data_IF_370539977786
#
_entry.id   IF_370539977786
#
_cell.length_a   1.000
_cell.length_b   1.000
_cell.length_c   1.000
_cell.angle_alpha   90.00
_cell.angle_beta   90.00
_cell.angle_gamma   90.00
#
_symmetry.space_group_name_H-M   'P 1'
#
loop_
_entity.id
_entity.type
_entity.pdbx_description
1 polymer ?
#
# COMPACT_ATOMS: atom_id res chain seq x y z
N UNK A 1 -46.33 4.32 9.26
CA UNK A 1 -44.85 3.09 8.97
C UNK A 1 -44.41 3.76 10.94
N UNK A 2 -44.22 2.61 11.38
CA UNK A 2 -43.22 2.86 12.58
C UNK A 2 -42.02 3.57 12.77
N UNK A 3 -41.58 4.40 13.33
CA UNK A 3 -39.63 5.07 13.24
C UNK A 3 -38.78 4.63 13.05
N UNK A 4 -37.81 4.27 12.52
CA UNK A 4 -36.84 3.98 12.75
C UNK A 4 -36.00 3.79 14.01
N UNK A 5 -35.85 4.64 14.85
CA UNK A 5 -35.41 4.86 16.33
C UNK A 5 -36.39 3.44 17.02
N UNK A 6 -37.59 3.14 16.74
CA UNK A 6 -38.49 2.04 17.25
C UNK A 6 -37.81 0.47 16.66
N UNK A 7 -37.19 0.69 15.85
CA UNK A 7 -36.99 -0.81 14.90
C UNK A 7 -35.43 -1.29 15.46
N UNK A 8 -34.89 -0.72 16.45
CA UNK A 8 -33.23 -1.65 16.34
C UNK A 8 -33.01 -2.57 16.56
N UNK A 9 -33.90 -3.00 17.61
CA UNK A 9 -33.72 -4.46 17.94
C UNK A 9 -34.90 -5.34 17.87
N UNK A 10 -35.09 -6.63 18.05
CA UNK A 10 -36.53 -7.10 17.82
C UNK A 10 -37.23 -7.00 19.22
N UNK A 11 -36.78 -6.76 20.21
CA UNK A 11 -37.60 -6.19 21.38
C UNK A 11 -38.43 -4.87 21.01
N UNK A 12 -37.45 -4.18 20.51
CA UNK A 12 -37.90 -2.44 20.37
C UNK A 12 -39.14 -2.39 19.54
N UNK A 13 -38.68 -3.44 18.10
CA UNK A 13 -40.13 -3.69 17.00
C UNK A 13 -41.28 -3.97 17.41
N UNK A 14 -40.70 -5.32 18.45
CA UNK A 14 -42.42 -5.86 18.92
C UNK A 14 -42.52 -5.25 19.64
N UNK A 15 -42.75 -4.31 20.49
CA UNK A 15 -42.79 -3.40 21.00
C UNK A 15 -43.81 -2.50 20.26
N UNK A 16 -43.33 -1.73 19.31
CA UNK A 16 -43.76 -1.15 18.53
C UNK A 16 -44.62 -1.41 17.31
N UNK A 17 -44.82 -2.31 17.34
CA UNK A 17 -45.93 -3.31 16.41
C UNK A 17 -46.89 -4.08 17.06
N UNK A 18 -46.87 -3.72 18.70
CA UNK A 18 -47.66 -4.84 19.42
C UNK A 18 -47.93 -6.46 19.31
N UNK A 19 -46.84 -6.93 19.44
CA UNK A 19 -46.68 -8.41 18.99
C UNK A 19 -45.19 -8.68 19.92
N UNK A 20 -45.59 -10.19 19.85
CA UNK A 20 -44.40 -11.18 20.70
C UNK A 20 -43.26 -10.80 20.05
N UNK A 21 -42.00 -10.77 20.80
CA UNK A 21 -40.30 -11.29 20.09
C UNK A 21 -39.81 -12.54 19.31
N UNK A 22 -40.94 -13.18 19.68
CA UNK A 22 -40.67 -14.60 19.08
C UNK A 22 -41.68 -14.45 17.72
N UNK A 23 -42.68 -13.66 17.42
CA UNK A 23 -43.42 -13.59 16.11
C UNK A 23 -42.45 -12.84 15.11
N UNK A 24 -41.87 -11.68 16.16
CA UNK A 24 -40.67 -11.18 14.87
C UNK A 24 -39.52 -11.81 14.77
N UNK A 25 -38.87 -12.61 15.63
CA UNK A 25 -37.75 -13.21 15.43
C UNK A 25 -38.40 -14.36 14.27
N UNK A 26 -39.44 -15.25 13.78
CA UNK A 26 -40.26 -16.08 13.00
C UNK A 26 -40.36 -14.86 11.79
N UNK A 27 -40.80 -14.01 11.62
CA UNK A 27 -41.10 -13.36 10.41
C UNK A 27 -39.21 -12.54 9.89
N UNK A 28 -38.28 -12.84 10.90
CA UNK A 28 -36.68 -12.71 10.23
C UNK A 28 -36.40 -13.56 10.15
N UNK A 29 -36.76 -14.94 10.23
CA UNK A 29 -35.92 -16.16 9.74
C UNK A 29 -36.89 -16.17 8.30
N UNK A 30 -38.17 -16.15 8.41
CA UNK A 30 -39.11 -16.34 7.06
C UNK A 30 -38.35 -14.74 5.99
N UNK A 31 -37.85 -14.48 6.31
CA UNK A 31 -37.80 -12.93 5.44
C UNK A 31 -38.69 -11.64 5.20
N UNK A 32 -39.80 -12.48 6.08
CA UNK A 32 -40.50 -10.58 5.84
C UNK A 32 -40.09 -9.43 6.72
N UNK A 33 -39.13 -9.85 7.32
CA UNK A 33 -38.33 -8.45 8.19
C UNK A 33 -37.15 -8.64 8.16
N UNK A 34 -36.21 -8.18 7.03
CA UNK A 34 -34.86 -7.68 6.91
C UNK A 34 -34.29 -6.81 7.97
N UNK A 35 -33.23 -7.44 8.55
CA UNK A 35 -31.66 -6.78 9.44
C UNK A 35 -31.20 -6.15 8.56
N UNK A 36 -31.03 -4.64 8.78
CA UNK A 36 -30.15 -3.81 8.11
C UNK A 36 -29.28 -2.93 9.00
N UNK A 37 -27.78 -2.77 8.63
CA UNK A 37 -27.06 -2.51 9.23
C UNK A 37 -26.54 -0.78 8.80
N UNK A 38 -26.94 0.55 8.91
CA UNK A 38 -26.31 1.50 8.62
C UNK A 38 -25.21 2.04 9.36
N UNK A 39 -23.65 2.06 8.38
CA UNK A 39 -22.58 2.67 9.40
C UNK A 39 -22.77 4.18 9.06
N UNK A 40 -22.58 4.87 9.93
CA UNK A 40 -22.12 6.32 9.85
C UNK A 40 -21.13 6.59 9.09
N UNK A 41 -21.69 7.71 8.22
CA UNK A 41 -20.48 7.99 6.94
C UNK A 41 -20.28 9.35 7.03
N UNK A 42 -19.02 10.09 6.46
CA UNK A 42 -19.24 11.46 6.85
C UNK A 42 -19.96 12.43 5.64
N UNK A 43 -20.82 13.07 6.21
CA UNK A 43 -21.53 14.59 5.48
C UNK A 43 -20.91 14.35 4.34
N UNK A 44 -21.51 14.80 3.45
CA UNK A 44 -20.87 15.16 1.84
C UNK A 44 -21.51 16.31 1.64
N UNK A 45 -20.76 17.94 1.38
CA UNK A 45 -21.54 19.14 0.76
C UNK A 45 -21.54 18.82 -0.57
N UNK A 46 -22.37 20.02 -0.91
CA UNK A 46 -22.63 19.50 -2.61
C UNK A 46 -21.73 19.95 -3.11
N UNK A 47 -20.32 20.93 -2.97
CA UNK A 47 -19.36 20.98 -3.40
C UNK A 47 -18.38 19.99 -2.95
N UNK A 48 -18.24 18.83 -2.13
CA UNK A 48 -18.02 17.53 -1.75
C UNK A 48 -18.27 16.63 -2.71
N UNK A 49 -19.54 16.69 -3.17
CA UNK A 49 -20.03 15.38 -4.19
C UNK A 49 -19.58 15.91 -5.64
N UNK A 50 -19.69 16.83 -5.87
CA UNK A 50 -19.10 17.21 -7.44
C UNK A 50 -17.56 17.17 -7.84
N UNK A 51 -16.46 17.88 -6.43
CA UNK A 51 -14.85 17.69 -6.10
C UNK A 51 -14.96 16.18 -6.75
N UNK A 52 -15.49 15.23 -5.66
CA UNK A 52 -15.56 13.45 -5.98
C UNK A 52 -15.83 12.94 -7.42
N UNK A 53 -16.96 13.66 -8.47
CA UNK A 53 -17.01 13.30 -9.36
C UNK A 53 -15.98 13.80 -10.42
N UNK A 54 -15.57 14.76 -10.28
CA UNK A 54 -14.74 15.30 -10.97
C UNK A 54 -13.23 14.73 -10.89
N UNK A 55 -13.16 14.66 -9.80
CA UNK A 55 -11.98 13.46 -9.47
C UNK A 55 -11.95 12.08 -10.44
N UNK A 56 -12.60 11.61 -9.84
CA UNK A 56 -13.41 10.11 -11.50
C UNK A 56 -13.54 10.36 -12.13
N UNK A 57 -14.05 11.11 -12.93
CA UNK A 57 -13.83 11.83 -14.23
C UNK A 57 -12.37 12.06 -15.38
N UNK A 58 -11.26 12.80 -14.27
CA UNK A 58 -9.80 13.03 -14.58
C UNK A 58 -9.17 11.47 -14.02
N UNK A 59 -9.49 10.68 -13.82
CA UNK A 59 -8.99 9.62 -13.72
C UNK A 59 -9.27 8.60 -14.62
N UNK A 60 -10.03 9.14 -15.68
CA UNK A 60 -10.54 8.42 -16.96
C UNK A 60 -9.40 8.62 -18.35
N UNK A 61 -9.24 7.35 -19.07
CA UNK A 61 -8.39 7.62 -20.29
C UNK A 61 -8.98 6.73 -21.22
N UNK A 62 -8.96 7.51 -22.45
CA UNK A 62 -9.29 7.01 -23.68
C UNK A 62 -8.42 5.62 -24.38
N UNK A 63 -8.80 4.62 -24.32
CA UNK A 63 -7.97 3.49 -24.50
C UNK A 63 -8.66 3.13 -26.55
N UNK A 64 -7.68 4.02 -27.65
CA UNK A 64 -7.87 4.39 -28.64
C UNK A 64 -7.79 3.25 -29.18
N UNK A 65 -7.59 1.93 -28.98
CA UNK A 65 -7.40 0.69 -29.65
C UNK A 65 -8.82 0.25 -29.63
N UNK A 66 -9.29 0.12 -28.31
CA UNK A 66 -10.40 -0.67 -28.14
C UNK A 66 -11.75 0.54 -27.92
N UNK A 67 -11.53 1.72 -28.73
CA UNK A 67 -12.06 2.78 -28.27
C UNK A 67 -13.34 2.86 -27.21
N UNK A 68 -13.38 2.57 -25.94
CA UNK A 68 -13.23 2.70 -24.57
C UNK A 68 -12.73 3.18 -23.47
N UNK A 69 -13.32 4.12 -22.64
CA UNK A 69 -13.12 5.09 -21.60
C UNK A 69 -12.68 3.52 -20.38
N UNK A 70 -11.75 3.67 -20.21
CA UNK A 70 -10.73 3.42 -19.21
C UNK A 70 -10.50 3.80 -17.93
N UNK A 71 -10.10 3.23 -16.37
CA UNK A 71 -10.01 3.94 -15.55
C UNK A 71 -8.06 4.19 -15.59
N UNK A 72 -7.20 5.53 -15.48
CA UNK A 72 -5.48 5.36 -15.54
C UNK A 72 -5.43 4.14 -14.79
N UNK A 73 -4.08 3.37 -15.35
CA UNK A 73 -3.93 2.53 -14.44
C UNK A 73 -3.27 2.29 -13.53
N UNK A 74 -2.84 3.68 -13.15
CA UNK A 74 -2.03 4.03 -11.46
C UNK A 74 -0.54 3.57 -11.59
N UNK A 75 -0.29 2.96 -12.32
CA UNK A 75 1.86 1.91 -12.79
C UNK A 75 2.17 3.58 -11.63
N UNK A 76 2.37 4.06 -12.40
CA UNK A 76 3.03 5.54 -11.47
C UNK A 76 2.71 6.19 -10.67
N UNK A 77 1.71 6.00 -9.53
CA UNK A 77 0.87 6.40 -8.53
C UNK A 77 1.64 5.10 -7.40
N UNK A 78 1.65 5.99 -6.41
CA UNK A 78 1.84 5.17 -4.83
C UNK A 78 1.09 5.71 -3.91
N UNK A 79 0.38 4.94 -3.32
CA UNK A 79 -0.91 5.10 -2.45
C UNK A 79 0.23 5.19 -1.05
N UNK A 80 -0.43 6.26 -0.64
CA UNK A 80 -0.05 6.35 1.24
C UNK A 80 -0.61 6.82 2.20
N UNK A 81 -0.78 5.67 3.13
CA UNK A 81 -1.98 5.79 4.18
C UNK A 81 -1.18 5.70 5.91
N UNK A 82 -1.87 6.27 6.72
CA UNK A 82 -1.47 6.44 8.55
C UNK A 82 -2.35 5.46 8.99
N UNK A 83 -2.13 4.49 9.65
CA UNK A 83 -3.46 3.87 10.37
C UNK A 83 -2.56 3.54 11.77
N UNK A 84 -3.49 3.57 12.58
CA UNK A 84 -3.03 3.35 14.23
C UNK A 84 -3.43 1.96 14.35
N UNK A 85 -2.45 1.51 15.20
CA UNK A 85 -2.71 -0.12 15.81
C UNK A 85 -2.58 -0.62 17.03
N UNK A 86 -3.44 -0.42 17.38
CA UNK A 86 -3.61 -0.88 19.08
C UNK A 86 -3.23 -2.43 19.29
N UNK A 87 -2.38 -2.49 20.25
CA UNK A 87 -1.40 -3.52 20.65
C UNK A 87 -2.29 -5.01 21.33
N UNK A 88 -3.53 -4.32 22.12
CA UNK A 88 -4.48 -4.97 22.12
C UNK A 88 -6.28 -4.23 21.82
N UNK A 89 -6.31 -5.41 21.42
CA UNK A 89 -8.04 -5.40 20.85
C UNK A 89 -8.89 -4.98 22.42
N UNK A 90 -10.17 -4.14 22.04
CA UNK A 90 -10.64 -3.91 23.19
C UNK A 90 -12.13 -5.27 23.37
N UNK A 91 -12.40 -5.56 22.07
CA UNK A 91 -13.34 -6.58 21.94
C UNK A 91 -12.73 -7.53 21.50
N UNK A 92 -12.90 -8.87 21.97
CA UNK A 92 -11.85 -10.17 21.21
C UNK A 92 -13.53 -10.86 20.78
N UNK A 93 -13.49 -11.62 19.91
CA UNK A 93 -14.25 -12.77 19.89
C UNK A 93 -13.75 -13.88 20.35
N UNK A 94 -13.82 -15.09 21.50
CA UNK A 94 -13.40 -16.30 21.74
C UNK A 94 -14.36 -17.68 21.04
N UNK A 95 -14.41 -18.45 20.52
CA UNK A 95 -15.07 -19.77 20.47
C UNK A 95 -14.51 -20.33 21.45
N UNK A 96 -15.87 -20.87 22.13
CA UNK A 96 -15.39 -21.59 23.52
C UNK A 96 -16.04 -23.28 23.79
N UNK A 97 -15.32 -23.58 24.19
CA UNK A 97 -16.55 -24.95 24.26
C UNK A 97 -17.57 -24.94 25.34
N UNK A 98 -18.77 -25.26 25.19
CA UNK A 98 -19.81 -25.58 26.71
C UNK A 98 -19.22 -25.40 28.13
N UNK A 99 -18.06 -25.80 28.04
CA UNK A 99 -17.28 -26.24 29.78
C UNK A 99 -16.09 -25.53 29.85
N UNK A 100 -16.18 -24.62 28.79
CA UNK A 100 -14.81 -23.45 28.61
C UNK A 100 -15.67 -22.24 29.72
N UNK A 101 -14.55 -21.52 30.46
CA UNK A 101 -14.94 -20.72 31.79
C UNK A 101 -14.99 -19.21 30.29
N UNK A 102 -15.30 -18.43 30.72
CA UNK A 102 -15.29 -17.42 30.02
C UNK A 102 -13.89 -16.46 30.23
N UNK A 103 -13.24 -16.16 29.21
CA UNK A 103 -12.14 -15.69 29.53
C UNK A 103 -12.13 -14.41 30.27
N UNK A 104 -11.76 -14.25 31.41
CA UNK A 104 -11.82 -12.94 32.24
C UNK A 104 -10.48 -11.90 31.82
N UNK A 105 -11.05 -10.72 30.99
CA UNK A 105 -10.06 -9.92 30.90
C UNK A 105 -10.16 -8.58 31.28
N UNK A 106 -9.15 -8.05 31.77
CA UNK A 106 -9.33 -6.50 32.88
C UNK A 106 -7.89 -5.38 32.16
N UNK A 107 -8.42 -4.49 31.97
CA UNK A 107 -7.60 -3.65 32.31
C UNK A 107 -7.77 -2.17 33.06
N UNK A 108 -6.92 -1.43 33.76
CA UNK A 108 -7.61 -0.09 35.04
C UNK A 108 -8.10 0.37 33.83
N UNK A 109 -7.18 1.29 32.45
CA UNK A 109 -8.08 1.67 31.41
C UNK A 109 -7.92 1.89 30.17
N UNK A 110 -8.75 1.52 29.40
CA UNK A 110 -8.58 1.48 27.92
C UNK A 110 -7.99 2.31 27.32
N UNK A 111 -7.86 3.78 27.58
CA UNK A 111 -6.82 4.70 27.54
C UNK A 111 -5.14 4.48 27.93
N UNK A 112 -5.08 3.83 28.54
CA UNK A 112 -3.48 3.26 28.15
C UNK A 112 -3.25 2.05 27.71
N UNK A 113 -4.29 1.18 26.44
CA UNK A 113 -3.73 0.65 25.64
C UNK A 113 -2.49 1.38 25.04
N UNK A 114 -1.43 0.59 24.48
CA UNK A 114 -0.04 1.46 23.60
C UNK A 114 -0.74 0.95 22.27
N UNK A 115 -0.72 2.09 21.09
CA UNK A 115 -0.73 2.21 20.14
C UNK A 115 0.04 2.62 19.21
N UNK A 116 0.46 2.57 18.33
CA UNK A 116 1.44 2.64 17.15
C UNK A 116 0.73 3.02 15.71
N UNK A 117 1.18 4.02 15.73
CA UNK A 117 0.93 4.92 13.98
C UNK A 117 2.23 4.08 13.34
N UNK A 118 1.74 3.70 12.23
CA UNK A 118 2.28 3.40 10.78
C UNK A 118 2.10 3.97 9.52
N UNK A 119 2.98 4.72 8.95
CA UNK A 119 2.55 5.20 7.77
C UNK A 119 3.14 4.15 6.72
N UNK A 120 1.63 3.89 5.98
CA UNK A 120 2.31 2.84 4.71
C UNK A 120 2.14 3.10 3.34
N UNK A 121 3.34 2.81 2.23
CA UNK A 121 3.24 2.80 1.13
C UNK A 121 3.11 2.19 0.03
N UNK A 122 2.27 1.87 -0.87
CA UNK A 122 2.04 0.90 -1.66
C UNK A 122 1.70 1.02 -3.15
N UNK A 123 2.07 0.63 -4.11
CA UNK A 123 1.50 0.94 -5.19
C UNK A 123 1.32 -0.17 -6.17
N UNK A 124 0.79 0.05 -7.40
CA UNK A 124 0.17 -1.33 -8.13
C UNK A 124 1.41 -2.60 -8.47
N UNK A 125 0.99 -3.91 -8.25
CA UNK A 125 1.89 -4.57 -8.56
C UNK A 125 2.20 -4.95 -10.25
N UNK A 126 3.75 -4.96 -10.42
CA UNK A 126 3.61 -4.99 -11.94
C UNK A 126 4.07 -6.67 -12.02
N UNK A 127 3.32 -7.23 -13.20
CA UNK A 127 3.31 -8.85 -13.35
C UNK A 127 4.08 -8.97 -14.65
N UNK A 128 4.41 -10.19 -15.09
CA UNK A 128 5.18 -10.31 -16.10
C UNK A 128 3.96 -10.77 -17.08
N UNK A 129 4.19 -10.77 -18.60
CA UNK A 129 3.31 -11.71 -19.73
C UNK A 129 3.15 -13.21 -19.18
N UNK A 130 4.17 -14.45 -18.63
CA UNK A 130 3.81 -15.35 -17.82
C UNK A 130 3.67 -15.58 -16.40
N UNK A 131 2.68 -14.28 -15.95
CA UNK A 131 2.32 -13.87 -14.55
C UNK A 131 3.37 -13.83 -13.42
N UNK A 132 4.30 -14.29 -13.65
CA UNK A 132 5.72 -13.49 -12.74
C UNK A 132 5.29 -12.32 -12.00
N UNK A 133 5.52 -12.54 -10.70
CA UNK A 133 5.80 -10.97 -10.02
C UNK A 133 6.65 -10.26 -10.46
N UNK A 134 7.16 -9.20 -10.49
CA UNK A 134 8.31 -8.59 -11.10
C UNK A 134 8.10 -7.15 -9.86
N UNK A 135 7.05 -6.67 -10.11
CA UNK A 135 7.11 -5.82 -8.15
C UNK A 135 6.53 -6.14 -7.63
N UNK A 136 5.81 -6.71 -6.63
CA UNK A 136 4.64 -6.78 -5.23
C UNK A 136 3.73 -5.14 -4.97
N UNK A 137 4.01 -4.47 -5.33
CA UNK A 137 3.47 -3.38 -5.27
C UNK A 137 4.17 -2.62 -3.70
N UNK A 138 4.84 -3.01 -3.19
CA UNK A 138 4.94 -3.24 -1.44
C UNK A 138 6.19 -2.23 -1.32
N UNK A 139 6.78 -1.38 -0.82
CA UNK A 139 7.19 -0.26 -1.10
C UNK A 139 7.59 -0.35 0.64
N UNK A 140 6.67 -0.06 1.70
CA UNK A 140 7.35 -0.17 2.86
C UNK A 140 6.02 0.37 4.10
N UNK A 141 6.30 -0.22 5.33
CA UNK A 141 5.06 0.02 6.35
C UNK A 141 6.71 0.55 7.22
N UNK A 142 6.45 2.10 8.17
CA UNK A 142 7.06 2.78 8.66
C UNK A 142 6.33 2.79 9.93
N UNK A 143 7.33 2.47 11.05
CA UNK A 143 6.48 2.35 12.05
C UNK A 143 7.17 3.99 12.85
N UNK A 144 5.80 5.00 13.57
CA UNK A 144 6.39 5.84 14.38
C UNK A 144 6.73 6.09 15.67
N UNK A 145 8.52 6.21 15.48
CA UNK A 145 8.67 5.41 17.09
C UNK A 145 10.04 6.14 17.27
N UNK A 146 9.71 6.31 18.55
CA UNK A 146 11.58 6.39 18.94
C UNK A 146 12.47 5.53 19.93
N UNK A 147 13.97 5.64 19.80
CA UNK A 147 14.43 5.03 21.10
C UNK A 147 14.57 6.10 22.10
N UNK A 148 14.31 5.32 23.35
CA UNK A 148 14.32 6.05 24.52
C UNK A 148 15.26 4.96 25.87
N UNK A 149 15.93 5.82 26.23
CA UNK A 149 16.77 4.58 27.37
C UNK A 149 15.95 4.15 28.38
N UNK A 150 15.73 3.38 28.81
CA UNK A 150 15.03 2.82 29.99
C UNK A 150 15.14 3.54 31.32
N UNK A 151 14.29 4.46 31.83
CA UNK A 151 14.55 5.05 33.08
C UNK A 151 14.86 4.66 34.39
N UNK A 152 14.23 3.08 34.39
CA UNK A 152 13.99 2.34 35.80
C UNK A 152 14.50 1.06 35.20
N UNK A 153 15.60 0.09 36.20
CA UNK A 153 15.75 -1.31 36.17
C UNK A 153 14.41 -1.76 36.20
N UNK A 154 14.20 -3.35 35.44
CA UNK A 154 13.47 -3.95 35.63
C UNK A 154 13.85 -5.57 35.70
N UNK A 155 12.87 -6.63 36.09
CA UNK A 155 13.73 -8.23 35.81
C UNK A 155 13.60 -8.33 34.77
N UNK A 156 13.30 -7.56 33.79
CA UNK A 156 13.36 -7.97 32.11
C UNK A 156 14.55 -6.93 31.20
N UNK A 157 15.02 -6.25 32.03
CA UNK A 157 16.21 -5.13 31.54
C UNK A 157 16.79 -4.47 32.62
N UNK A 158 17.98 -3.95 32.16
CA UNK A 158 19.11 -2.89 33.13
C UNK A 158 18.15 -1.49 32.84
N UNK A 159 18.76 -0.54 33.75
CA UNK A 159 18.70 0.79 33.56
C UNK A 159 19.65 1.27 32.13
N UNK A 160 19.00 2.36 31.52
CA UNK A 160 19.48 2.41 30.35
C UNK A 160 19.36 1.88 28.88
N UNK A 161 19.51 0.65 28.88
CA UNK A 161 18.63 0.02 28.00
C UNK A 161 17.71 0.82 26.90
N UNK A 162 18.33 0.95 25.76
CA UNK A 162 17.04 1.31 24.47
C UNK A 162 16.13 0.87 24.19
N UNK A 163 15.06 1.61 25.03
CA UNK A 163 13.39 1.02 24.39
C UNK A 163 12.79 1.71 23.07
N UNK A 164 11.90 0.93 22.45
CA UNK A 164 11.25 1.26 21.09
C UNK A 164 10.18 1.93 21.75
N UNK A 165 9.92 3.11 21.67
CA UNK A 165 8.90 3.94 22.22
C UNK A 165 7.99 4.26 21.19
N UNK A 166 6.79 4.14 20.89
CA UNK A 166 5.44 5.06 20.14
C UNK A 166 5.79 6.50 20.21
N UNK A 167 5.51 7.02 19.36
CA UNK A 167 5.49 8.29 19.07
C UNK A 167 4.08 9.08 19.35
N UNK A 168 3.63 9.55 20.39
CA UNK A 168 2.21 9.70 21.14
C UNK A 168 1.04 10.51 20.11
N UNK A 169 2.26 12.04 20.17
CA UNK A 169 1.60 13.01 19.21
C UNK A 169 2.63 13.00 17.68
N UNK A 170 1.41 12.57 16.52
CA UNK A 170 2.07 13.01 15.28
C UNK A 170 1.49 14.26 14.67
N UNK A 171 2.22 15.35 14.24
CA UNK A 171 2.48 16.62 13.89
C UNK A 171 3.09 16.31 12.74
N UNK A 172 2.49 17.25 11.72
CA UNK A 172 3.29 17.69 10.50
C UNK A 172 4.99 17.17 10.33
N UNK A 173 5.59 17.86 10.77
CA UNK A 173 7.00 17.50 11.07
C UNK A 173 7.28 15.99 10.95
N UNK A 174 6.33 15.58 12.10
CA UNK A 174 6.96 13.80 12.18
C UNK A 174 6.70 13.23 10.83
N UNK A 175 4.98 13.52 10.18
CA UNK A 175 5.11 13.16 8.80
C UNK A 175 6.09 13.21 7.99
N UNK A 176 6.56 14.76 8.03
CA UNK A 176 7.12 15.08 6.82
C UNK A 176 8.77 14.24 6.88
N UNK A 177 9.34 14.38 8.41
CA UNK A 177 10.54 13.46 8.48
C UNK A 177 10.27 11.83 8.37
N UNK A 178 9.11 11.26 8.51
CA UNK A 178 9.35 10.08 8.07
C UNK A 178 9.21 10.11 6.20
N UNK A 179 8.34 10.88 5.64
CA UNK A 179 8.00 10.71 4.19
C UNK A 179 9.49 10.76 3.84
N UNK A 180 10.40 12.07 4.00
CA UNK A 180 11.60 12.60 3.64
C UNK A 180 12.89 11.51 3.78
N UNK A 181 12.30 11.30 4.88
CA UNK A 181 13.91 10.14 5.90
C UNK A 181 13.94 8.62 5.66
N UNK A 182 12.40 8.14 5.20
CA UNK A 182 12.37 6.58 5.07
C UNK A 182 11.61 6.40 4.02
N UNK A 183 10.16 7.50 3.48
CA UNK A 183 9.57 6.89 2.10
C UNK A 183 10.25 6.69 1.24
N UNK A 184 10.45 8.25 0.87
CA UNK A 184 11.26 8.72 -0.28
C UNK A 184 12.58 7.71 -1.05
N UNK A 185 13.20 7.74 0.06
CA UNK A 185 14.69 6.39 0.33
C UNK A 185 14.12 5.18 -0.26
N UNK A 186 12.83 4.63 0.17
CA UNK A 186 11.99 3.30 0.42
C UNK A 186 11.36 3.24 -1.15
N UNK A 187 11.14 4.23 -1.80
CA UNK A 187 10.63 3.97 -3.13
C UNK A 187 11.85 4.16 -4.35
N UNK A 188 12.97 5.18 -3.56
CA UNK A 188 14.04 5.04 -5.34
C UNK A 188 14.65 3.57 -4.82
N UNK A 189 14.78 2.84 -3.66
CA UNK A 189 15.16 1.80 -3.93
C UNK A 189 14.57 0.82 -4.45
N UNK A 190 13.42 0.67 -3.79
CA UNK A 190 12.36 -0.38 -4.59
C UNK A 190 11.79 -0.01 -6.27
N UNK A 191 11.81 0.84 -6.26
CA UNK A 191 10.81 1.57 -8.14
C UNK A 191 11.67 0.40 -8.78
N UNK A 192 11.01 0.05 -10.20
CA UNK A 192 11.61 -0.44 -11.51
C UNK A 192 12.27 0.01 -12.15
N UNK A 193 12.37 1.16 -12.29
CA UNK A 193 12.80 2.29 -13.31
C UNK A 193 13.96 1.51 -14.16
N UNK A 194 15.05 0.97 -13.21
CA UNK A 194 16.57 0.82 -14.10
C UNK A 194 16.05 -0.42 -15.18
N UNK A 195 14.95 -1.04 -14.42
CA UNK A 195 15.12 -2.51 -14.75
C UNK A 195 14.07 -2.23 -16.21
N UNK A 196 13.36 -1.40 -16.00
CA UNK A 196 12.29 -0.85 -17.00
C UNK A 196 13.57 -0.42 -18.44
N UNK A 197 14.35 -0.11 -18.43
CA UNK A 197 15.28 1.02 -19.48
C UNK A 197 16.05 -0.48 -19.72
N UNK A 198 16.37 -1.12 -18.64
CA UNK A 198 17.33 -2.36 -19.55
C UNK A 198 16.66 -3.38 -20.31
N UNK A 199 15.38 -3.30 -19.91
CA UNK A 199 14.34 -4.62 -20.68
C UNK A 199 14.14 -3.78 -21.87
N UNK A 200 13.53 -2.12 -22.31
CA UNK A 200 13.18 -1.87 -23.69
C UNK A 200 14.52 -2.01 -24.30
N UNK A 201 15.46 -1.67 -23.89
CA UNK A 201 17.31 -2.28 -24.64
C UNK A 201 17.05 -3.67 -25.33
N UNK A 202 16.69 -4.44 -24.33
CA UNK A 202 17.37 -6.06 -24.94
C UNK A 202 15.98 -6.26 -26.44
N UNK A 203 14.69 -5.54 -26.27
CA UNK A 203 13.60 -5.42 -27.31
C UNK A 203 13.62 -4.50 -27.99
N UNK A 204 14.44 -3.53 -27.93
CA UNK A 204 14.67 -2.73 -29.23
C UNK A 204 13.77 -1.64 -28.99
N UNK A 205 13.24 -1.13 -28.16
CA UNK A 205 12.43 -0.18 -27.79
C UNK A 205 11.15 -0.73 -28.23
N UNK A 206 10.99 -1.94 -28.26
CA UNK A 206 9.41 -2.22 -28.43
C UNK A 206 8.92 -2.38 -26.82
N UNK A 207 7.50 -2.84 -26.74
CA UNK A 207 7.13 -2.41 -25.56
C UNK A 207 6.71 -4.48 -24.42
N UNK A 208 7.28 -5.22 -25.60
CA UNK A 208 7.19 -6.66 -25.46
C UNK A 208 7.88 -7.30 -24.52
N UNK A 209 8.06 -6.43 -23.58
CA UNK A 209 9.51 -7.14 -22.48
C UNK A 209 8.66 -7.68 -21.34
N UNK A 210 10.02 -8.52 -20.35
CA UNK A 210 9.55 -8.79 -19.43
C UNK A 210 10.40 -8.29 -18.26
N UNK A 211 10.31 -7.37 -17.17
CA UNK A 211 11.19 -7.03 -16.16
C UNK A 211 11.72 -7.89 -15.49
N UNK A 212 12.77 -8.46 -15.78
CA UNK A 212 13.19 -9.76 -14.25
C UNK A 212 13.07 -9.18 -12.86
N UNK A 213 12.93 -9.79 -12.11
CA UNK A 213 12.86 -9.68 -10.58
C UNK A 213 14.25 -9.91 -10.27
N UNK A 214 15.12 -8.93 -9.45
CA UNK A 214 16.11 -8.51 -8.96
C UNK A 214 16.76 -8.99 -7.77
N UNK A 215 15.58 -9.34 -7.16
CA UNK A 215 15.73 -9.68 -5.85
C UNK A 215 16.65 -8.55 -4.45
N UNK A 216 15.73 -7.13 -5.10
CA UNK A 216 16.53 -5.96 -4.57
C UNK A 216 16.44 -5.94 -3.16
N UNK A 217 15.89 -6.68 -2.11
CA UNK A 217 15.69 -7.24 -0.66
C UNK A 217 16.55 -8.18 -0.36
N UNK A 218 16.87 -9.31 -1.11
CA UNK A 218 18.10 -10.24 -0.83
C UNK A 218 19.24 -9.51 -0.69
N UNK A 219 19.48 -8.95 -2.18
CA UNK A 219 20.96 -7.87 -2.35
C UNK A 219 20.87 -7.04 -1.29
N UNK A 220 20.11 -6.15 -0.91
CA UNK A 220 20.07 -4.99 0.00
C UNK A 220 20.41 -6.00 1.73
N UNK A 221 19.91 -6.88 2.25
CA UNK A 221 20.16 -7.48 3.42
C UNK A 221 21.61 -7.60 3.41
N UNK A 222 22.44 -8.07 2.10
CA UNK A 222 23.63 -8.89 1.92
C UNK A 222 24.70 -7.64 1.59
N UNK A 223 24.10 -6.33 2.04
CA UNK A 223 24.63 -5.13 1.06
C UNK A 223 25.42 -5.03 -0.30
N UNK A 224 24.90 -5.64 -0.92
CA UNK A 224 25.61 -5.97 -2.18
C UNK A 224 24.92 -5.59 -3.21
N UNK A 225 23.62 -4.76 -2.93
CA UNK A 225 22.70 -4.18 -3.84
C UNK A 225 23.69 -2.72 -4.79
N UNK A 226 23.28 -3.41 -6.13
CA UNK A 226 24.42 -2.18 -6.91
C UNK A 226 23.61 -0.48 -6.58
N UNK A 227 24.17 0.44 -6.52
CA UNK A 227 23.86 1.57 -6.37
C UNK A 227 23.39 1.92 -8.02
N UNK A 228 23.43 1.31 -9.04
CA UNK A 228 23.42 1.31 -10.64
C UNK A 228 23.44 0.12 -11.54
N UNK A 229 22.24 -0.09 -11.76
CA UNK A 229 22.65 -1.30 -12.72
C UNK A 229 23.84 -1.38 -13.87
N UNK A 230 24.85 -2.17 -14.05
CA UNK A 230 25.76 -2.65 -15.29
C UNK A 230 24.73 -2.66 -15.99
N UNK A 231 24.91 -2.24 -17.18
CA UNK A 231 24.55 -2.19 -19.00
C UNK A 231 25.90 -2.86 -19.53
N UNK A 232 25.09 -3.98 -20.30
CA UNK A 232 26.13 -4.85 -21.09
C UNK A 232 26.61 -4.00 -22.28
N UNK A 233 28.05 -3.95 -22.44
CA UNK A 233 28.41 -2.94 -23.32
C UNK A 233 27.92 -4.02 -24.80
N UNK A 234 27.76 -4.79 -25.13
CA UNK A 234 26.77 -5.49 -25.89
C UNK A 234 25.81 -5.28 -26.43
N UNK A 235 25.17 -5.41 -25.41
CA UNK A 235 23.62 -4.72 -25.44
C UNK A 235 23.41 -3.07 -26.01
N UNK A 236 24.55 -2.14 -25.61
CA UNK A 236 24.33 -0.72 -25.75
C UNK A 236 24.61 -0.65 -27.65
N UNK A 237 26.00 -1.47 -27.94
CA UNK A 237 26.18 -1.69 -29.14
C UNK A 237 24.95 -2.27 -30.51
N UNK A 238 24.49 -3.12 -29.97
CA UNK A 238 23.30 -3.49 -30.47
C UNK A 238 22.17 -2.50 -30.64
N UNK A 239 21.65 -2.13 -29.49
CA UNK A 239 20.82 -0.99 -29.31
C UNK A 239 21.48 0.51 -30.82
N UNK A 240 22.33 1.01 -30.33
CA UNK A 240 22.77 1.44 -30.97
C UNK A 240 23.23 1.19 -32.66
N UNK A 241 23.51 0.20 -33.04
CA UNK A 241 23.04 -0.07 -34.24
C UNK A 241 21.92 -0.72 -35.24
N UNK A 242 20.81 -0.65 -33.90
CA UNK A 242 19.57 -0.48 -34.24
C UNK A 242 19.10 0.51 -34.81
N UNK A 243 19.22 1.39 -34.41
CA UNK A 243 19.05 3.04 -34.39
C UNK A 243 19.43 3.76 -35.54
N UNK A 244 20.96 3.10 -35.75
CA UNK A 244 21.69 3.46 -37.22
C UNK A 244 20.86 3.20 -38.23
N UNK A 245 20.37 1.54 -38.37
CA UNK A 245 20.03 0.85 -39.28
C UNK A 245 18.26 1.39 -39.28
N UNK A 246 17.78 1.89 -38.14
CA UNK A 246 16.46 2.70 -38.36
C UNK A 246 16.46 3.95 -39.42
N UNK A 247 17.50 4.41 -38.97
CA UNK A 247 17.40 6.14 -40.11
C UNK A 247 17.61 7.01 -39.06
N UNK A 248 17.35 7.10 -37.71
CA UNK A 248 17.08 7.95 -36.52
C UNK A 248 18.11 8.81 -35.98
N UNK A 249 18.52 9.63 -37.58
CA UNK A 249 19.31 11.09 -36.88
C UNK A 249 20.58 11.05 -36.80
N UNK A 250 21.11 12.37 -37.14
CA UNK A 250 22.42 12.82 -37.33
C UNK A 250 23.21 12.63 -35.67
N UNK A 251 22.95 12.50 -34.88
CA UNK A 251 23.07 12.62 -33.25
C UNK A 251 23.83 11.10 -32.77
N UNK A 252 23.38 9.74 -33.50
CA UNK A 252 24.04 8.84 -33.04
C UNK A 252 25.59 8.68 -32.82
N UNK A 253 26.38 9.12 -33.80
CA UNK A 253 27.56 9.00 -34.17
C UNK A 253 28.23 9.83 -33.09
N UNK A 254 27.33 11.06 -32.30
CA UNK A 254 27.77 11.85 -31.01
C UNK A 254 27.35 11.17 -29.58
N UNK A 255 26.49 10.17 -29.61
CA UNK A 255 26.42 9.63 -28.56
C UNK A 255 27.11 8.34 -28.52
N UNK A 256 27.42 7.52 -29.89
CA UNK A 256 28.39 6.58 -30.09
C UNK A 256 29.97 7.05 -29.41
N UNK A 257 30.23 8.46 -29.38
CA UNK A 257 31.34 8.66 -29.01
C UNK A 257 31.35 9.26 -27.27
N UNK A 258 30.01 9.81 -27.12
CA UNK A 258 29.90 10.15 -25.66
C UNK A 258 29.40 9.05 -24.80
N UNK A 259 29.05 7.94 -25.24
CA UNK A 259 29.22 6.64 -24.55
C UNK A 259 30.46 5.88 -24.86
N UNK A 260 31.52 6.34 -25.04
CA UNK A 260 32.46 5.75 -25.50
C UNK A 260 32.89 4.08 -26.03
N UNK A 261 31.66 3.58 -26.94
CA UNK A 261 31.52 2.65 -27.29
C UNK A 261 32.45 1.59 -28.01
N UNK A 262 33.28 2.39 -28.84
CA UNK A 262 34.82 2.53 -29.59
C UNK A 262 36.16 2.25 -28.19
N UNK A 263 36.18 2.92 -27.25
CA UNK A 263 37.03 2.20 -25.98
C UNK A 263 36.58 1.13 -25.52
N UNK A 264 35.59 0.47 -25.40
CA UNK A 264 35.28 -0.47 -24.75
C UNK A 264 36.01 -1.78 -25.66
N UNK A 265 36.64 -1.50 -26.99
CA UNK A 265 37.25 -3.02 -27.87
C UNK A 265 38.26 -2.88 -27.52
N UNK A 266 38.98 -2.39 -26.37
CA UNK A 266 40.37 -2.39 -26.51
C UNK A 266 41.15 -3.40 -25.11
N UNK A 267 39.75 -4.65 -24.63
CA UNK A 267 40.90 -5.33 -23.97
C UNK A 267 39.75 -6.46 -23.85
#
# INVERSE_FOLDING_TARGET
MLPLKKRSSIRTLAKGINCKKSTVGRWIRQGLIRAHTSGIRPDLTASNKLLRLRFTLEALELDMNANILTFKSMYNTIHIDEKWFYMKKETHRFYLTPEEAEPHRTCKSKKFISKIMFMCAVSMPLLAADGSVLFDGKIGVFPFTRKVPAKRASKNRSRGTLETKPIESITQEVIRDCLINQVLPAIKAKWPAEICMLEIMKVKGHNGYKIPHMGKYALSRQAILPLNLEVPSELVRQSIDHLIKAGVGTDIEELKNSLGVDRIEGN
#
